data_IF_224738512918
#
_entry.id   IF_224738512918
#
_cell.length_a   1.000
_cell.length_b   1.000
_cell.length_c   1.000
_cell.angle_alpha   90.00
_cell.angle_beta   90.00
_cell.angle_gamma   90.00
#
_symmetry.space_group_name_H-M   'P 1'
#
loop_
_entity.id
_entity.type
_entity.pdbx_description
1 polymer ?
#
# COMPACT_ATOMS: atom_id res chain seq x y z
N UNK A 1 27.31 38.01 37.03
CA UNK A 1 25.59 37.77 36.98
C UNK A 1 25.29 38.13 35.68
N UNK A 2 25.89 39.29 34.80
CA UNK A 2 25.77 39.58 33.69
C UNK A 2 25.88 38.32 32.71
N UNK A 3 26.53 37.40 32.67
CA UNK A 3 27.10 36.38 32.07
C UNK A 3 25.93 35.21 31.82
N UNK A 4 25.24 35.23 33.45
CA UNK A 4 24.06 34.55 33.50
C UNK A 4 23.50 34.25 33.22
N UNK A 5 23.03 36.14 33.12
CA UNK A 5 21.67 36.28 32.37
C UNK A 5 21.83 36.41 31.02
N UNK A 6 22.86 36.44 30.43
CA UNK A 6 23.67 36.16 28.78
C UNK A 6 23.17 34.46 28.35
N UNK A 7 23.45 33.86 29.49
CA UNK A 7 23.24 32.08 28.89
C UNK A 7 22.01 31.90 28.83
N UNK A 8 21.59 32.67 29.84
CA UNK A 8 20.01 31.95 30.45
C UNK A 8 19.07 32.38 29.13
N UNK A 9 19.15 34.21 28.45
CA UNK A 9 18.57 34.20 27.55
C UNK A 9 18.90 33.22 25.68
N UNK A 10 19.95 32.74 25.84
CA UNK A 10 20.54 31.99 24.95
C UNK A 10 19.99 30.24 24.68
N UNK A 11 19.73 30.06 26.04
CA UNK A 11 18.90 28.92 26.40
C UNK A 11 17.65 29.04 25.89
N UNK A 12 16.76 29.83 26.06
CA UNK A 12 15.54 30.35 26.09
C UNK A 12 15.16 30.61 24.88
N UNK A 13 15.67 31.70 24.07
CA UNK A 13 15.89 31.27 22.57
C UNK A 13 16.57 30.31 21.75
N UNK A 14 17.43 29.41 22.17
CA UNK A 14 17.57 27.99 21.64
C UNK A 14 16.23 26.87 21.72
N UNK A 15 15.79 27.44 22.90
CA UNK A 15 14.67 26.38 23.13
C UNK A 15 13.37 26.79 22.48
N UNK A 16 13.07 28.64 22.16
CA UNK A 16 12.15 28.47 21.42
C UNK A 16 11.79 28.40 20.02
N UNK A 17 13.40 28.48 19.38
CA UNK A 17 13.62 27.78 18.03
C UNK A 17 12.99 26.38 18.02
N UNK A 18 13.42 25.41 19.00
CA UNK A 18 13.38 24.13 18.99
C UNK A 18 11.78 23.48 19.28
N UNK A 19 11.03 24.94 19.84
CA UNK A 19 9.64 24.39 19.82
C UNK A 19 8.76 25.05 18.44
N UNK A 20 9.53 26.20 18.25
CA UNK A 20 8.73 26.30 16.40
C UNK A 20 9.25 25.29 15.56
N UNK A 21 10.42 24.52 15.72
CA UNK A 21 11.01 23.88 14.61
C UNK A 21 10.04 22.61 14.35
N UNK A 22 9.60 22.01 15.78
CA UNK A 22 8.27 21.01 16.47
C UNK A 22 7.14 21.45 15.80
N UNK A 23 6.60 22.63 15.90
CA UNK A 23 5.33 23.12 15.58
C UNK A 23 5.23 23.07 14.07
N UNK A 24 6.40 23.72 13.26
CA UNK A 24 6.55 23.64 11.73
C UNK A 24 6.35 22.24 11.39
N UNK A 25 7.24 21.17 11.92
CA UNK A 25 6.85 20.27 11.28
C UNK A 25 6.17 19.11 11.62
N UNK A 26 5.15 19.75 12.94
CA UNK A 26 4.15 18.95 12.99
C UNK A 26 2.56 19.36 11.66
N UNK A 27 2.79 21.27 11.54
CA UNK A 27 1.93 21.30 10.66
C UNK A 27 2.05 20.75 9.26
N UNK A 28 3.51 20.55 8.85
CA UNK A 28 3.63 20.35 7.51
C UNK A 28 3.39 18.34 7.64
N UNK A 29 3.44 17.75 8.47
CA UNK A 29 2.73 16.55 8.81
C UNK A 29 1.37 16.31 8.75
N UNK A 30 0.46 17.10 9.08
CA UNK A 30 -0.84 17.27 9.00
C UNK A 30 -1.32 17.98 7.52
N UNK A 31 -0.77 19.10 7.07
CA UNK A 31 -0.57 18.59 6.21
C UNK A 31 -0.71 18.02 4.51
N UNK A 32 0.21 16.49 5.09
CA UNK A 32 0.52 15.96 4.12
C UNK A 32 -0.48 14.61 5.11
N UNK A 33 -1.16 14.31 5.63
CA UNK A 33 -1.93 13.29 6.30
C UNK A 33 -3.60 13.84 5.36
N UNK A 34 -3.57 14.78 5.36
CA UNK A 34 -4.92 15.14 4.66
C UNK A 34 -4.94 15.18 2.99
N UNK A 35 -3.87 14.43 1.98
CA UNK A 35 -3.86 14.15 0.70
C UNK A 35 -3.78 12.39 0.89
N UNK A 36 -3.64 11.50 1.65
CA UNK A 36 -3.95 10.57 1.66
C UNK A 36 -5.71 9.81 1.99
N UNK A 37 -6.42 10.48 1.41
CA UNK A 37 -7.62 10.30 1.14
C UNK A 37 -7.69 9.08 0.57
N UNK A 38 -7.77 7.78 1.03
CA UNK A 38 -8.02 6.53 -0.37
C UNK A 38 -9.62 7.09 -0.74
N UNK A 39 -9.65 6.50 -2.23
CA UNK A 39 -10.56 6.49 -2.61
C UNK A 39 -11.54 5.21 -2.51
N UNK A 40 -12.50 5.25 -1.82
CA UNK A 40 -12.81 3.62 -1.61
C UNK A 40 -14.02 3.96 -2.85
N UNK A 41 -13.79 2.98 -4.09
CA UNK A 41 -14.13 2.17 -5.04
C UNK A 41 -15.58 1.86 -4.67
N UNK A 42 -16.57 2.09 -5.23
CA UNK A 42 -17.84 1.44 -5.54
C UNK A 42 -18.10 1.38 -6.58
N UNK A 43 -19.84 0.21 -6.65
CA UNK A 43 -19.89 -0.13 -7.85
C UNK A 43 -20.75 0.70 -8.65
N UNK A 44 -21.13 2.15 -8.35
CA UNK A 44 -21.55 3.42 -9.04
C UNK A 44 -20.33 3.54 -9.41
N UNK A 45 -19.29 3.65 -8.72
CA UNK A 45 -17.91 4.10 -9.50
C UNK A 45 -17.54 3.42 -11.26
N UNK A 46 -18.38 2.34 -11.84
CA UNK A 46 -18.37 2.25 -12.68
C UNK A 46 -19.93 2.32 -13.59
N UNK A 47 -19.35 2.29 -15.67
CA UNK A 47 -21.25 2.50 -15.87
C UNK A 47 -22.41 1.65 -15.62
N UNK A 48 -22.95 1.70 -15.77
CA UNK A 48 -24.29 0.82 -15.78
C UNK A 48 -24.54 -0.35 -16.88
N UNK A 49 -24.59 -1.34 -16.51
CA UNK A 49 -24.35 -2.40 -17.58
C UNK A 49 -22.59 -2.96 -17.55
N UNK A 50 -21.67 -2.80 -16.43
CA UNK A 50 -20.17 -2.94 -16.57
C UNK A 50 -20.23 -4.32 -15.65
N UNK A 51 -19.90 -5.35 -16.14
CA UNK A 51 -19.75 -6.52 -16.24
C UNK A 51 -18.16 -7.28 -15.14
N UNK A 52 -18.85 -7.28 -13.73
CA UNK A 52 -17.64 -7.77 -12.86
C UNK A 52 -17.78 -9.42 -13.30
N UNK A 53 -16.40 -9.92 -13.74
CA UNK A 53 -16.11 -11.81 -13.68
C UNK A 53 -14.88 -12.08 -13.03
N UNK A 54 -14.67 -13.75 -13.16
CA UNK A 54 -13.77 -13.99 -13.25
C UNK A 54 -13.41 -14.99 -13.75
N UNK A 55 -12.05 -15.46 -13.98
CA UNK A 55 -11.45 -16.42 -15.40
C UNK A 55 -11.06 -17.59 -13.92
N UNK A 56 -10.71 -18.69 -14.69
CA UNK A 56 -9.86 -20.12 -14.26
C UNK A 56 -9.69 -20.49 -15.22
N UNK A 57 -8.37 -21.55 -15.48
CA UNK A 57 -7.65 -22.52 -16.62
C UNK A 57 -7.95 -23.90 -15.94
N UNK A 58 -8.29 -24.34 -17.18
CA UNK A 58 -8.73 -25.78 -17.24
C UNK A 58 -7.70 -26.92 -15.98
N UNK A 59 -6.10 -26.49 -16.67
CA UNK A 59 -5.17 -27.15 -15.88
C UNK A 59 -5.19 -26.90 -14.62
N UNK A 60 -5.40 -25.50 -14.03
CA UNK A 60 -5.10 -25.09 -12.70
C UNK A 60 -6.10 -25.49 -11.78
N UNK A 61 -7.58 -25.63 -12.15
CA UNK A 61 -8.79 -26.01 -11.65
C UNK A 61 -9.55 -27.47 -11.92
N UNK A 62 -9.38 -28.02 -12.86
CA UNK A 62 -10.45 -28.99 -13.19
C UNK A 62 -9.81 -30.49 -12.44
N UNK A 63 -7.84 -30.86 -12.59
CA UNK A 63 -7.66 -32.06 -12.24
C UNK A 63 -7.94 -33.26 -13.23
N UNK A 64 -8.17 -34.07 -12.50
CA UNK A 64 -8.53 -35.46 -13.14
C UNK A 64 -7.76 -35.66 -14.74
N UNK A 65 -6.47 -35.90 -14.77
CA UNK A 65 -5.89 -35.84 -15.85
C UNK A 65 -5.99 -37.07 -16.90
N UNK A 66 -6.17 -37.80 -16.19
CA UNK A 66 -6.35 -39.26 -17.27
C UNK A 66 -8.03 -40.12 -16.71
N UNK A 67 -8.82 -38.69 -16.34
CA UNK A 67 -10.01 -39.59 -16.52
C UNK A 67 -11.30 -39.22 -17.55
N UNK A 68 -12.33 -39.92 -17.55
CA UNK A 68 -13.62 -39.45 -18.56
C UNK A 68 -12.88 -39.39 -19.78
N UNK A 69 -11.69 -40.18 -20.33
CA UNK A 69 -11.18 -40.10 -22.40
C UNK A 69 -10.15 -38.74 -22.09
N UNK A 70 -10.15 -38.09 -21.16
CA UNK A 70 -9.66 -36.91 -21.46
C UNK A 70 -7.96 -37.39 -21.79
N UNK A 71 -7.48 -36.92 -23.05
CA UNK A 71 -6.62 -36.67 -23.97
C UNK A 71 -4.80 -36.23 -22.65
N UNK A 72 -3.98 -36.74 -22.85
CA UNK A 72 -2.66 -36.19 -21.82
C UNK A 72 -2.15 -34.61 -22.58
N UNK A 73 -2.22 -34.01 -21.74
CA UNK A 73 -1.70 -32.05 -22.66
C UNK A 73 -0.28 -32.26 -22.72
N UNK A 74 0.07 -31.16 -22.89
CA UNK A 74 1.73 -30.63 -22.62
C UNK A 74 1.83 -30.41 -21.94
N UNK A 75 1.09 -29.82 -20.73
CA UNK A 75 1.37 -29.30 -19.37
C UNK A 75 1.57 -30.27 -18.24
N UNK A 76 0.65 -31.39 -18.60
CA UNK A 76 0.67 -32.92 -18.25
C UNK A 76 2.42 -33.96 -18.22
N UNK A 77 2.73 -33.39 -19.45
CA UNK A 77 3.65 -34.45 -19.50
C UNK A 77 5.40 -33.18 -18.53
N UNK A 78 5.01 -32.22 -19.31
CA UNK A 78 5.89 -31.01 -18.31
C UNK A 78 6.16 -31.29 -16.87
N UNK A 79 4.88 -31.24 -15.99
CA UNK A 79 4.85 -31.13 -14.63
C UNK A 79 5.20 -32.28 -14.11
N UNK A 80 5.07 -33.99 -14.91
CA UNK A 80 5.64 -35.11 -14.69
C UNK A 80 7.09 -35.49 -14.94
N UNK A 81 7.67 -34.90 -15.99
CA UNK A 81 9.24 -35.09 -16.46
C UNK A 81 10.11 -33.95 -15.73
N UNK A 82 9.73 -32.80 -15.22
CA UNK A 82 10.46 -31.98 -14.76
C UNK A 82 9.64 -31.75 -13.01
N UNK A 83 10.55 -32.49 -11.84
CA UNK A 83 9.72 -32.00 -10.60
C UNK A 83 10.46 -30.64 -10.17
#
# INVERSE_FOLDING_TARGET
QKDQTKKEREIEEKKMIRRSRFFVLLSIISLFANTLKSQVLDRHSFPDGFIFGTAGSAFQYEGATNEGGKSPTIWDHFSRTYP
#
